data_IF_478833238207
#
_entry.id   IF_478833238207
#
_cell.length_a   1.000
_cell.length_b   1.000
_cell.length_c   1.000
_cell.angle_alpha   90.00
_cell.angle_beta   90.00
_cell.angle_gamma   90.00
#
_symmetry.space_group_name_H-M   'P 1'
#
loop_
_entity.id
_entity.type
_entity.pdbx_description
1 polymer ?
#
# COMPACT_ATOMS: atom_id res chain seq x y z
N UNK A 1 5.25 21.24 87.91
CA UNK A 1 4.60 21.93 86.53
C UNK A 1 2.76 20.99 86.47
N UNK A 2 2.32 21.65 86.60
CA UNK A 2 0.64 22.05 86.38
C UNK A 2 0.11 21.09 84.87
N UNK A 3 -0.86 20.75 86.04
CA UNK A 3 -2.28 20.66 85.30
C UNK A 3 -2.90 20.32 84.42
N UNK A 4 -4.02 19.68 84.12
CA UNK A 4 -5.55 20.05 84.44
C UNK A 4 -5.56 18.28 83.98
N UNK A 5 -6.60 17.89 85.04
CA UNK A 5 -8.09 17.31 85.28
C UNK A 5 -8.88 17.29 84.00
N UNK A 6 -9.54 15.93 84.24
CA UNK A 6 -10.81 15.63 83.21
C UNK A 6 -11.99 16.26 83.57
N UNK A 7 -12.65 16.26 82.48
CA UNK A 7 -13.88 16.34 82.58
C UNK A 7 -14.73 16.10 80.85
N UNK A 8 -15.38 15.01 80.89
CA UNK A 8 -16.45 14.69 80.00
C UNK A 8 -17.31 15.60 79.76
N UNK A 9 -17.28 15.52 78.19
CA UNK A 9 -19.24 16.54 77.62
C UNK A 9 -19.17 15.97 76.50
N UNK A 10 -20.25 15.18 76.58
CA UNK A 10 -20.91 14.53 75.17
C UNK A 10 -21.39 15.72 74.68
N UNK A 11 -21.56 15.52 73.64
CA UNK A 11 -21.81 16.25 72.41
C UNK A 11 -21.99 15.79 71.15
N UNK A 12 -22.94 14.78 70.82
CA UNK A 12 -23.11 14.20 69.98
C UNK A 12 -24.30 14.94 69.27
N UNK A 13 -23.38 15.38 67.93
CA UNK A 13 -23.97 15.87 66.88
C UNK A 13 -24.63 14.75 66.02
N UNK A 14 -25.71 14.08 66.36
CA UNK A 14 -26.68 13.38 65.24
C UNK A 14 -27.08 14.27 64.11
N UNK A 15 -26.13 14.95 63.01
CA UNK A 15 -26.23 15.18 61.60
C UNK A 15 -26.92 14.14 61.41
N UNK A 16 -28.39 13.57 61.14
CA UNK A 16 -28.84 13.25 60.00
C UNK A 16 -28.78 13.88 58.82
N UNK A 17 -27.88 13.19 58.32
CA UNK A 17 -27.80 13.30 56.80
C UNK A 17 -29.30 12.15 56.45
N UNK A 18 -30.16 13.33 55.65
CA UNK A 18 -31.15 13.33 55.38
C UNK A 18 -31.08 12.36 54.10
N UNK A 19 -30.48 10.82 53.64
CA UNK A 19 -30.17 10.79 52.25
C UNK A 19 -32.05 11.25 51.40
N UNK A 20 -31.43 12.09 50.27
CA UNK A 20 -32.54 11.95 49.74
C UNK A 20 -32.71 10.91 49.33
N UNK A 21 -34.03 10.51 49.55
CA UNK A 21 -34.60 9.26 48.63
C UNK A 21 -34.72 9.51 47.45
N UNK A 22 -33.98 9.27 46.24
CA UNK A 22 -33.54 9.61 44.84
C UNK A 22 -34.94 9.18 44.42
N UNK A 23 -35.71 9.98 43.46
CA UNK A 23 -37.28 9.95 43.26
C UNK A 23 -37.63 8.86 42.15
N UNK A 24 -37.42 7.52 41.96
CA UNK A 24 -37.56 6.91 40.87
C UNK A 24 -38.88 7.37 39.83
N UNK A 25 -39.91 8.37 40.50
CA UNK A 25 -40.99 8.56 39.87
C UNK A 25 -40.87 9.24 38.42
N UNK A 26 -40.10 9.83 38.98
CA UNK A 26 -39.81 10.79 37.74
C UNK A 26 -39.47 10.24 36.16
N UNK A 27 -39.62 11.32 34.79
CA UNK A 27 -40.26 10.69 33.71
C UNK A 27 -38.71 10.16 32.85
N UNK A 28 -37.51 10.90 33.52
CA UNK A 28 -35.90 10.20 33.27
C UNK A 28 -36.05 8.95 33.20
N UNK A 29 -36.55 8.46 34.56
CA UNK A 29 -36.68 6.87 34.64
C UNK A 29 -37.19 5.76 34.15
N UNK A 30 -38.34 6.33 33.36
CA UNK A 30 -39.66 5.51 32.88
C UNK A 30 -39.09 4.43 32.00
N UNK A 31 -37.66 4.86 31.18
CA UNK A 31 -37.39 3.97 30.32
C UNK A 31 -37.03 2.43 31.00
N UNK A 32 -36.45 2.88 32.78
CA UNK A 32 -35.88 1.53 33.71
C UNK A 32 -37.46 0.40 34.19
N UNK A 33 -38.31 0.61 33.75
CA UNK A 33 -39.61 0.12 34.25
C UNK A 33 -40.56 0.89 34.74
N UNK A 34 -41.86 -0.44 34.35
CA UNK A 34 -43.30 0.46 34.81
C UNK A 34 -43.63 1.39 36.34
N UNK A 35 -43.28 0.44 37.36
CA UNK A 35 -43.21 1.46 38.55
C UNK A 35 -41.86 2.08 38.86
N UNK A 36 -42.23 2.50 39.51
CA UNK A 36 -41.12 3.00 40.51
C UNK A 36 -40.36 2.32 41.30
N UNK A 37 -40.47 1.28 41.74
CA UNK A 37 -40.03 -0.01 42.28
C UNK A 37 -38.70 -0.52 41.45
N UNK A 38 -39.78 -0.86 40.19
CA UNK A 38 -39.25 -1.60 39.09
C UNK A 38 -37.73 -0.83 38.79
N UNK A 39 -37.73 0.73 38.96
CA UNK A 39 -37.23 1.14 38.20
C UNK A 39 -35.72 1.15 38.92
N UNK A 40 -35.79 1.66 40.50
CA UNK A 40 -34.87 1.61 41.29
C UNK A 40 -33.50 0.35 41.10
N UNK A 41 -35.15 -0.84 41.48
CA UNK A 41 -34.04 -2.18 41.19
C UNK A 41 -33.53 -2.36 40.00
N UNK A 42 -33.92 -2.46 38.88
CA UNK A 42 -33.07 -1.98 37.57
C UNK A 42 -31.71 -1.08 37.05
N UNK A 43 -32.09 0.12 37.62
CA UNK A 43 -30.82 0.75 37.67
C UNK A 43 -29.80 0.24 38.88
N UNK A 44 -30.16 0.03 39.88
CA UNK A 44 -29.18 -0.73 40.74
C UNK A 44 -28.68 -2.03 40.28
N UNK A 45 -29.24 -2.86 39.41
CA UNK A 45 -28.52 -3.94 38.51
C UNK A 45 -27.54 -3.70 37.44
N UNK A 46 -28.26 -2.26 36.99
CA UNK A 46 -27.15 -1.95 35.72
C UNK A 46 -25.53 -1.49 36.63
N UNK A 47 -26.02 -0.60 37.77
CA UNK A 47 -24.85 -0.10 38.49
C UNK A 47 -24.06 -1.37 39.02
N UNK A 48 -24.89 -2.89 39.58
CA UNK A 48 -23.83 -3.99 40.05
C UNK A 48 -23.31 -4.47 38.63
N UNK A 49 -23.92 -4.54 37.85
CA UNK A 49 -22.99 -5.18 36.16
C UNK A 49 -22.27 -4.27 36.03
N UNK A 50 -22.41 -3.14 36.08
CA UNK A 50 -20.54 -2.00 36.16
C UNK A 50 -19.76 -2.37 36.96
N UNK A 51 -20.20 -2.47 38.30
CA UNK A 51 -19.45 -2.51 39.27
C UNK A 51 -18.63 -4.37 39.16
N UNK A 52 -19.42 -5.33 39.15
CA UNK A 52 -18.79 -6.69 38.26
C UNK A 52 -17.96 -6.71 37.58
N UNK A 53 -18.17 -6.06 36.79
CA UNK A 53 -17.70 -5.29 35.37
C UNK A 53 -15.66 -5.30 35.65
N UNK A 54 -15.96 -4.33 36.51
CA UNK A 54 -14.71 -3.24 37.11
C UNK A 54 -14.36 -4.31 38.03
N UNK A 55 -14.72 -5.35 38.83
CA UNK A 55 -13.98 -5.81 39.57
C UNK A 55 -13.56 -7.47 39.15
N UNK A 56 -13.94 -7.56 37.64
CA UNK A 56 -13.62 -8.53 37.29
C UNK A 56 -14.23 -10.37 37.51
N UNK A 57 -15.61 -9.92 38.04
CA UNK A 57 -16.30 -10.61 38.29
C UNK A 57 -17.20 -10.76 37.22
N UNK A 58 -16.67 -11.88 36.33
CA UNK A 58 -18.01 -11.87 34.73
C UNK A 58 -18.63 -13.21 35.24
N UNK A 59 -19.04 -13.77 36.28
CA UNK A 59 -20.31 -14.22 36.44
C UNK A 59 -21.11 -14.12 37.58
N UNK A 60 -21.43 -12.80 38.21
CA UNK A 60 -21.97 -12.45 38.82
C UNK A 60 -22.54 -11.07 37.83
N UNK A 61 -21.51 -10.81 36.79
CA UNK A 61 -21.91 -9.44 35.85
C UNK A 61 -22.64 -10.12 34.66
N UNK A 62 -22.50 -11.51 34.32
CA UNK A 62 -23.90 -12.09 33.41
C UNK A 62 -24.94 -12.51 33.92
N UNK A 63 -25.23 -13.04 35.36
CA UNK A 63 -26.47 -12.54 36.24
C UNK A 63 -26.82 -11.39 36.10
N UNK A 64 -26.60 -10.17 35.85
CA UNK A 64 -26.79 -8.94 35.98
C UNK A 64 -27.73 -8.50 34.98
N UNK A 65 -26.50 -8.53 33.55
CA UNK A 65 -26.78 -7.93 32.45
C UNK A 65 -27.62 -9.35 31.70
N UNK A 66 -28.60 -10.84 32.39
CA UNK A 66 -29.59 -11.78 31.97
C UNK A 66 -30.46 -10.51 32.31
N UNK A 67 -30.70 -10.62 33.33
CA UNK A 67 -32.03 -9.54 34.42
C UNK A 67 -32.31 -8.65 33.83
N UNK A 68 -31.37 -7.67 33.09
CA UNK A 68 -31.61 -6.40 32.58
C UNK A 68 -32.42 -6.57 31.08
N UNK A 69 -31.67 -7.23 30.31
CA UNK A 69 -32.46 -7.74 29.11
C UNK A 69 -33.25 -8.63 29.06
N UNK A 70 -34.01 -9.00 29.93
CA UNK A 70 -35.06 -10.07 29.89
C UNK A 70 -35.99 -8.87 30.36
N UNK A 71 -35.45 -7.97 31.16
CA UNK A 71 -37.17 -6.99 31.17
C UNK A 71 -36.63 -5.70 31.05
N UNK A 72 -35.31 -5.07 30.64
CA UNK A 72 -35.51 -3.67 29.46
C UNK A 72 -34.69 -3.87 28.91
N UNK A 73 -34.42 -4.26 28.06
CA UNK A 73 -33.98 -4.34 26.83
C UNK A 73 -33.23 -3.11 25.83
N UNK A 74 -33.99 -2.52 25.83
CA UNK A 74 -34.01 -1.28 25.07
C UNK A 74 -33.85 0.30 26.03
N UNK A 75 -33.45 -0.46 27.39
CA UNK A 75 -33.32 1.09 28.59
C UNK A 75 -32.15 1.96 28.76
N UNK A 76 -31.19 1.17 28.36
CA UNK A 76 -29.36 1.67 28.28
C UNK A 76 -28.44 0.89 27.15
N UNK A 77 -27.79 1.48 25.98
CA UNK A 77 -26.98 0.48 25.15
C UNK A 77 -25.68 0.66 26.15
N UNK A 78 -26.06 0.72 27.25
CA UNK A 78 -24.80 0.41 27.69
C UNK A 78 -24.79 -0.91 28.39
N UNK A 79 -25.65 -1.78 28.52
CA UNK A 79 -26.24 -3.20 29.05
C UNK A 79 -25.27 -3.96 27.95
N UNK A 80 -25.37 -3.82 26.56
CA UNK A 80 -24.66 -4.14 25.36
C UNK A 80 -23.66 -4.45 25.41
N UNK A 81 -22.99 -2.77 25.28
CA UNK A 81 -21.48 -2.20 25.84
C UNK A 81 -21.01 -3.49 26.82
N UNK A 82 -21.40 -3.51 28.12
CA UNK A 82 -20.64 -4.25 29.62
C UNK A 82 -20.56 -5.90 28.80
N UNK A 83 -21.92 -5.93 28.00
CA UNK A 83 -22.23 -7.77 27.79
C UNK A 83 -21.23 -8.15 27.19
N UNK A 84 -20.66 -7.45 26.18
CA UNK A 84 -19.42 -7.22 25.49
C UNK A 84 -18.20 -7.59 25.79
N UNK A 85 -17.88 -6.52 27.15
CA UNK A 85 -16.82 -7.00 27.57
C UNK A 85 -16.79 -8.27 28.80
N UNK A 86 -17.84 -8.57 29.50
CA UNK A 86 -18.38 -9.75 30.13
C UNK A 86 -18.27 -10.72 29.47
N UNK A 87 -18.51 -11.26 27.63
CA UNK A 87 -18.36 -12.27 26.75
C UNK A 87 -17.07 -12.33 26.58
N UNK A 88 -16.44 -11.25 26.23
CA UNK A 88 -15.01 -11.30 25.57
C UNK A 88 -13.80 -11.93 27.01
N UNK A 89 -14.40 -11.14 27.82
CA UNK A 89 -13.98 -11.97 29.11
C UNK A 89 -13.78 -13.41 29.66
N UNK A 90 -15.21 -13.71 29.37
CA UNK A 90 -15.46 -15.26 30.02
C UNK A 90 -14.81 -16.28 28.26
N UNK A 91 -14.49 -15.83 27.27
CA UNK A 91 -14.66 -16.16 26.25
C UNK A 91 -12.99 -16.83 26.32
N UNK A 92 -12.03 -15.71 27.00
CA UNK A 92 -10.52 -16.32 27.41
C UNK A 92 -10.58 -16.60 28.34
N UNK A 93 -11.37 -16.98 29.34
CA UNK A 93 -11.43 -17.98 30.24
C UNK A 93 -12.14 -19.21 30.31
N UNK A 94 -12.61 -19.21 29.06
CA UNK A 94 -13.21 -20.77 28.81
C UNK A 94 -12.26 -22.05 29.05
N UNK A 95 -12.85 -22.89 29.58
CA UNK A 95 -12.38 -24.31 29.90
C UNK A 95 -12.17 -25.35 28.99
N UNK A 96 -13.60 -25.38 27.97
CA UNK A 96 -13.10 -25.97 27.15
C UNK A 96 -14.03 -25.58 25.64
N UNK A 97 -13.83 -25.97 24.58
CA UNK A 97 -14.32 -25.43 22.99
C UNK A 97 -15.78 -25.51 22.71
N UNK A 98 -16.44 -25.99 23.65
CA UNK A 98 -18.26 -25.56 24.03
C UNK A 98 -18.01 -24.52 24.27
N UNK A 99 -17.50 -24.42 25.88
CA UNK A 99 -18.08 -23.02 26.46
C UNK A 99 -17.24 -21.99 26.17
N UNK A 100 -16.16 -22.07 25.01
CA UNK A 100 -16.02 -20.72 24.72
C UNK A 100 -16.92 -20.41 23.36
N UNK A 101 -17.41 -21.41 22.36
CA UNK A 101 -17.82 -21.35 21.18
C UNK A 101 -19.67 -20.61 21.66
N UNK A 102 -20.39 -21.14 22.50
CA UNK A 102 -21.29 -20.80 23.72
C UNK A 102 -21.10 -19.43 23.77
N UNK A 103 -20.29 -18.72 24.56
CA UNK A 103 -19.38 -17.34 24.99
C UNK A 103 -19.35 -16.09 24.16
N UNK A 104 -18.87 -16.83 22.51
CA UNK A 104 -18.57 -16.25 21.29
C UNK A 104 -20.26 -15.84 20.74
N UNK A 105 -21.03 -16.87 20.81
CA UNK A 105 -22.48 -16.61 20.36
C UNK A 105 -23.02 -15.78 21.02
N UNK A 106 -22.68 -15.72 22.43
CA UNK A 106 -23.68 -14.95 23.75
C UNK A 106 -22.99 -13.62 23.69
N UNK A 107 -21.67 -13.45 22.58
CA UNK A 107 -20.94 -12.14 22.30
C UNK A 107 -21.89 -11.69 21.33
N UNK A 108 -21.60 -12.41 19.96
CA UNK A 108 -22.34 -12.26 18.85
C UNK A 108 -23.88 -11.55 19.25
N UNK A 109 -24.75 -11.94 20.11
CA UNK A 109 -26.39 -11.89 20.56
C UNK A 109 -26.53 -10.39 21.05
N UNK A 110 -24.97 -9.90 21.61
CA UNK A 110 -24.75 -8.38 22.33
C UNK A 110 -24.83 -7.71 21.17
N UNK A 111 -24.07 -8.07 19.84
CA UNK A 111 -24.18 -7.31 19.08
C UNK A 111 -25.18 -6.69 18.32
N UNK A 112 -26.12 -8.29 18.35
CA UNK A 112 -27.46 -7.78 17.54
C UNK A 112 -28.52 -6.79 18.16
N UNK A 113 -28.43 -7.42 19.68
CA UNK A 113 -29.56 -6.88 20.21
C UNK A 113 -29.11 -5.41 20.25
N UNK A 114 -28.16 -5.30 20.70
CA UNK A 114 -27.10 -3.54 20.38
C UNK A 114 -27.74 -3.17 19.06
N UNK A 115 -27.40 -3.55 17.78
CA UNK A 115 -28.35 -3.14 16.81
C UNK A 115 -29.50 -3.02 16.51
N UNK A 116 -30.59 -4.04 17.25
CA UNK A 116 -32.02 -3.77 17.42
C UNK A 116 -32.67 -2.67 18.07
N UNK A 117 -31.89 -2.77 19.55
CA UNK A 117 -32.65 -1.28 20.10
C UNK A 117 -31.64 0.00 20.24
N UNK A 118 -30.54 -0.23 19.78
CA UNK A 118 -29.97 1.05 19.94
C UNK A 118 -28.81 1.58 18.69
N UNK A 119 -29.47 0.50 17.25
CA UNK A 119 -28.72 0.47 16.17
C UNK A 119 -29.30 2.72 15.88
N UNK A 120 -29.87 2.29 14.08
CA UNK A 120 -30.11 3.56 13.25
C UNK A 120 -31.57 3.97 13.92
N UNK A 121 -32.20 3.56 14.75
CA UNK A 121 -33.64 3.77 15.68
C UNK A 121 -32.78 5.30 16.81
N UNK A 122 -31.57 5.10 16.98
CA UNK A 122 -31.02 6.07 18.01
C UNK A 122 -30.27 7.34 16.84
N UNK A 123 -29.22 6.67 16.35
CA UNK A 123 -28.76 7.79 15.44
C UNK A 123 -28.60 7.08 14.28
N UNK A 124 -28.89 7.56 12.80
CA UNK A 124 -28.34 6.87 11.69
C UNK A 124 -27.02 6.73 11.67
N UNK A 125 -26.50 5.60 10.64
CA UNK A 125 -25.16 5.06 10.06
C UNK A 125 -25.13 3.88 11.61
N UNK A 126 -25.49 3.97 12.43
CA UNK A 126 -25.04 3.67 14.13
C UNK A 126 -25.42 2.05 13.81
N UNK A 127 -26.05 1.55 13.29
CA UNK A 127 -26.36 -0.11 12.53
C UNK A 127 -25.28 -0.78 12.01
N UNK A 128 -24.39 -0.26 11.04
CA UNK A 128 -23.07 -0.38 10.17
C UNK A 128 -22.22 -0.64 11.43
N UNK A 129 -22.25 0.22 11.77
CA UNK A 129 -20.80 0.60 12.71
C UNK A 129 -20.93 -0.58 14.01
N UNK A 130 -22.04 -0.82 14.71
CA UNK A 130 -22.20 -1.87 15.52
C UNK A 130 -21.88 -3.74 14.76
N UNK A 131 -22.43 -3.83 13.88
CA UNK A 131 -22.08 -4.77 12.52
C UNK A 131 -20.74 -4.99 12.61
N UNK A 132 -20.38 -3.77 11.93
CA UNK A 132 -18.26 -3.92 11.89
C UNK A 132 -17.84 -4.23 13.12
N UNK A 133 -18.29 -3.76 14.01
CA UNK A 133 -17.86 -4.32 15.91
C UNK A 133 -17.93 -5.93 15.54
N UNK A 134 -19.01 -6.29 15.23
CA UNK A 134 -19.24 -7.51 15.48
C UNK A 134 -18.42 -8.29 14.28
N UNK A 135 -18.05 -8.32 12.98
CA UNK A 135 -17.94 -8.91 11.94
C UNK A 135 -16.22 -8.95 12.64
N UNK A 136 -15.39 -7.89 13.18
CA UNK A 136 -13.94 -8.13 14.06
C UNK A 136 -13.93 -8.87 14.99
N UNK A 137 -14.99 -8.96 15.84
CA UNK A 137 -15.35 -9.78 16.79
C UNK A 137 -15.14 -11.32 16.34
N UNK A 138 -16.01 -11.30 15.61
CA UNK A 138 -16.11 -13.07 14.85
C UNK A 138 -14.60 -13.06 14.38
N UNK A 139 -14.08 -12.73 13.03
CA UNK A 139 -13.30 -12.89 12.69
C UNK A 139 -11.42 -12.89 13.56
N UNK A 140 -12.14 -12.02 14.47
CA UNK A 140 -11.22 -12.59 15.92
C UNK A 140 -11.41 -13.88 16.84
N UNK A 141 -12.46 -14.00 17.01
CA UNK A 141 -12.70 -15.34 17.95
C UNK A 141 -13.19 -17.15 16.88
N UNK A 142 -13.63 -16.58 15.41
CA UNK A 142 -13.80 -17.81 14.96
C UNK A 142 -13.15 -17.68 13.52
N UNK A 143 -11.94 -17.44 13.68
CA UNK A 143 -11.07 -17.34 12.22
C UNK A 143 -11.35 -18.41 11.10
N UNK A 144 -11.18 -19.61 11.70
CA UNK A 144 -11.61 -20.50 10.74
C UNK A 144 -12.63 -20.90 10.32
N UNK A 145 -14.15 -20.10 10.72
CA UNK A 145 -15.49 -19.68 10.11
C UNK A 145 -15.33 -18.56 8.73
N UNK A 146 -14.42 -18.91 7.73
CA UNK A 146 -14.34 -17.86 6.63
C UNK A 146 -15.50 -17.38 6.14
N UNK A 147 -16.59 -18.37 5.86
CA UNK A 147 -17.89 -17.96 5.31
C UNK A 147 -18.64 -17.11 6.41
N UNK A 148 -18.43 -17.49 7.46
CA UNK A 148 -19.22 -16.81 8.35
C UNK A 148 -18.67 -14.96 8.71
N UNK A 149 -17.10 -15.00 8.47
CA UNK A 149 -16.67 -14.09 8.47
C UNK A 149 -17.01 -13.00 7.00
N UNK A 150 -17.02 -13.42 5.79
CA UNK A 150 -17.20 -13.11 4.85
C UNK A 150 -18.97 -12.53 4.92
N UNK A 151 -19.51 -12.99 5.51
CA UNK A 151 -20.94 -12.42 5.95
C UNK A 151 -21.46 -11.62 6.85
N UNK A 152 -20.69 -11.75 8.16
CA UNK A 152 -20.69 -10.60 8.63
C UNK A 152 -20.00 -9.62 8.32
N UNK A 153 -18.87 -8.92 7.46
CA UNK A 153 -18.25 -7.95 6.95
C UNK A 153 -19.11 -7.79 5.84
N UNK A 154 -19.80 -8.35 5.00
CA UNK A 154 -21.04 -8.11 4.09
C UNK A 154 -22.44 -7.62 4.57
N UNK A 155 -22.88 -8.04 5.38
CA UNK A 155 -23.60 -7.34 6.32
C UNK A 155 -23.69 -5.62 6.91
N UNK A 156 -22.09 -5.48 7.45
CA UNK A 156 -21.92 -4.15 8.17
C UNK A 156 -21.81 -3.44 6.64
N UNK A 157 -21.19 -3.95 5.65
CA UNK A 157 -21.14 -3.02 4.56
C UNK A 157 -22.43 -2.52 3.65
N UNK A 158 -22.91 -3.57 3.74
CA UNK A 158 -24.42 -3.26 2.91
C UNK A 158 -25.68 -2.82 4.04
N UNK A 159 -25.23 -2.23 5.09
CA UNK A 159 -26.18 -1.58 6.07
C UNK A 159 -25.68 -0.10 5.83
N UNK A 160 -24.25 -0.01 5.71
CA UNK A 160 -23.44 1.18 5.91
C UNK A 160 -23.68 2.00 4.30
N UNK A 161 -23.86 1.30 3.35
CA UNK A 161 -23.71 1.69 1.77
C UNK A 161 -22.19 2.68 1.50
N UNK A 162 -22.52 3.40 1.68
CA UNK A 162 -21.86 4.84 0.98
C UNK A 162 -21.26 5.36 2.23
N UNK A 163 -21.87 5.04 3.17
CA UNK A 163 -21.27 5.77 4.47
C UNK A 163 -20.67 4.53 5.61
N UNK A 164 -20.36 3.59 4.90
CA UNK A 164 -19.17 2.57 5.41
C UNK A 164 -17.78 3.03 5.89
N UNK A 165 -17.39 2.68 7.17
CA UNK A 165 -16.78 3.10 7.48
C UNK A 165 -15.34 2.28 6.20
N UNK A 166 -14.49 2.97 5.63
CA UNK A 166 -13.52 2.87 4.46
C UNK A 166 -12.15 1.57 4.61
N UNK A 167 -11.94 1.28 6.16
CA UNK A 167 -11.25 0.46 7.00
C UNK A 167 -12.32 -1.02 6.67
N UNK A 168 -13.13 -0.69 7.34
CA UNK A 168 -14.31 -1.83 6.96
C UNK A 168 -14.27 -2.64 5.28
N UNK A 169 -14.46 -1.69 4.34
CA UNK A 169 -14.61 -2.11 3.01
C UNK A 169 -12.90 -2.77 2.90
N UNK A 170 -11.79 -2.15 3.09
CA UNK A 170 -10.64 -2.76 2.89
C UNK A 170 -10.27 -4.13 4.02
N UNK A 171 -10.59 -4.00 5.28
CA UNK A 171 -10.75 -5.36 5.85
C UNK A 171 -11.69 -6.51 5.66
N UNK A 172 -12.75 -6.33 4.88
CA UNK A 172 -13.75 -7.23 3.99
C UNK A 172 -13.09 -8.08 3.23
N UNK A 173 -12.15 -7.09 2.22
CA UNK A 173 -11.61 -7.37 1.28
C UNK A 173 -10.46 -7.92 1.17
N UNK A 174 -9.56 -7.91 1.59
CA UNK A 174 -8.31 -8.10 2.27
C UNK A 174 -8.50 -9.80 2.53
N UNK A 175 -9.25 -10.12 3.52
CA UNK A 175 -9.65 -11.13 3.85
C UNK A 175 -10.35 -11.99 2.85
N UNK A 176 -11.34 -11.87 2.03
CA UNK A 176 -11.70 -12.34 0.63
C UNK A 176 -10.36 -12.92 -0.40
N UNK A 177 -9.32 -11.88 -0.15
CA UNK A 177 -8.26 -11.85 -0.89
C UNK A 177 -7.56 -13.23 -0.24
N UNK A 178 -7.68 -12.92 1.06
CA UNK A 178 -6.75 -14.51 1.52
C UNK A 178 -7.07 -15.59 1.66
N UNK A 179 -8.75 -15.66 1.83
CA UNK A 179 -9.88 -16.56 1.16
C UNK A 179 -9.24 -17.14 -0.08
N UNK A 180 -9.11 -16.36 -0.61
CA UNK A 180 -8.76 -16.88 -2.48
C UNK A 180 -7.67 -17.85 -2.52
N UNK A 181 -6.66 -17.30 -1.46
CA UNK A 181 -5.44 -18.12 -1.60
C UNK A 181 -5.13 -19.04 -0.93
N UNK A 182 -5.61 -19.58 0.47
CA UNK A 182 -5.58 -20.06 1.33
C UNK A 182 -6.94 -21.20 1.47
N UNK A 183 -7.86 -21.10 0.31
CA UNK A 183 -8.66 -22.15 0.66
C UNK A 183 -9.08 -22.20 -0.50
N UNK A 184 -9.92 -23.21 -0.67
CA UNK A 184 -10.55 -23.72 -2.57
C UNK A 184 -12.09 -23.07 -1.93
N UNK A 185 -12.59 -22.34 -1.31
CA UNK A 185 -14.34 -22.20 -1.11
C UNK A 185 -14.81 -20.41 -1.96
N UNK A 186 -13.29 -20.02 -2.33
CA UNK A 186 -13.33 -18.27 -3.07
C UNK A 186 -12.95 -18.67 -4.36
N UNK A 187 -13.35 -18.30 -5.34
CA UNK A 187 -12.89 -18.33 -7.15
C UNK A 187 -12.57 -17.39 -7.17
N UNK A 188 -11.25 -17.04 -8.29
CA UNK A 188 -11.13 -15.77 -8.80
C UNK A 188 -12.39 -14.63 -9.24
N UNK A 189 -13.20 -15.30 -10.01
CA UNK A 189 -14.55 -14.71 -10.48
C UNK A 189 -15.28 -13.83 -9.32
N UNK A 190 -15.32 -14.06 -8.22
CA UNK A 190 -15.86 -14.25 -6.99
C UNK A 190 -14.95 -12.27 -6.43
N UNK A 191 -13.63 -12.45 -6.75
CA UNK A 191 -13.38 -11.62 -6.05
C UNK A 191 -13.24 -10.50 -7.02
N UNK A 192 -12.84 -10.70 -8.09
CA UNK A 192 -13.20 -9.81 -10.04
C UNK A 192 -14.53 -9.04 -9.47
N UNK A 193 -15.18 -9.85 -9.30
CA UNK A 193 -16.97 -9.44 -8.93
C UNK A 193 -17.19 -8.60 -7.86
N UNK A 194 -16.53 -8.44 -6.89
CA UNK A 194 -16.63 -7.74 -5.61
C UNK A 194 -15.35 -6.73 -5.58
N UNK A 195 -14.93 -6.55 -6.03
CA UNK A 195 -13.83 -5.70 -6.46
C UNK A 195 -14.22 -4.68 -7.43
N UNK A 196 -15.17 -4.87 -8.44
CA UNK A 196 -15.96 -3.94 -9.63
C UNK A 196 -17.09 -3.36 -8.26
N UNK A 197 -17.97 -4.13 -7.56
CA UNK A 197 -19.17 -3.91 -6.82
C UNK A 197 -18.53 -2.22 -5.96
N UNK A 198 -17.25 -3.46 -5.82
CA UNK A 198 -16.53 -1.67 -4.06
C UNK A 198 -15.82 -0.76 -4.74
N UNK A 199 -15.10 -1.04 -6.10
CA UNK A 199 -14.56 0.26 -6.82
C UNK A 199 -15.11 1.56 -6.94
N UNK A 200 -16.73 1.73 -6.38
CA UNK A 200 -17.33 3.24 -6.40
C UNK A 200 -17.74 3.36 -5.26
N UNK A 201 -17.44 2.60 -4.17
CA UNK A 201 -17.43 2.90 -3.17
C UNK A 201 -16.21 4.34 -3.06
N UNK A 202 -15.33 3.75 -3.52
CA UNK A 202 -14.08 4.77 -2.98
C UNK A 202 -14.05 6.26 -3.84
N UNK A 203 -14.78 6.05 -5.09
CA UNK A 203 -15.42 7.49 -6.11
C UNK A 203 -16.01 8.02 -5.30
N UNK A 204 -16.80 7.42 -4.31
CA UNK A 204 -17.86 8.53 -3.24
C UNK A 204 -16.87 8.91 -2.42
N UNK A 205 -16.05 8.47 -1.95
CA UNK A 205 -15.50 8.72 -1.08
C UNK A 205 -13.82 8.89 -0.92
N UNK A 206 -13.53 9.98 -1.99
CA UNK A 206 -12.30 10.62 -2.16
C UNK A 206 -11.31 11.01 -1.40
N UNK A 207 -11.81 11.24 0.04
CA UNK A 207 -11.11 11.30 1.19
C UNK A 207 -10.51 10.02 1.48
N UNK A 208 -10.90 8.57 1.40
CA UNK A 208 -10.42 7.59 1.31
C UNK A 208 -9.93 6.90 0.92
N UNK A 209 -8.57 7.68 0.10
CA UNK A 209 -7.56 7.48 -1.02
C UNK A 209 -6.80 6.38 -0.56
N UNK A 210 -6.01 6.76 0.83
CA UNK A 210 -5.47 5.32 0.87
C UNK A 210 -5.67 4.03 1.33
N UNK A 211 -6.84 4.11 1.52
CA UNK A 211 -8.04 2.94 1.84
C UNK A 211 -7.69 2.30 0.39
N UNK A 212 -8.20 3.02 -0.62
CA UNK A 212 -8.28 2.89 -1.79
C UNK A 212 -7.25 2.05 -2.74
N UNK A 213 -5.93 2.80 -2.31
CA UNK A 213 -4.76 2.34 -2.29
C UNK A 213 -4.44 0.82 -1.86
N UNK A 214 -5.15 0.72 -0.39
CA UNK A 214 -4.85 -0.70 -0.17
C UNK A 214 -5.63 -1.93 -0.25
N UNK A 215 -6.74 -1.41 -0.81
CA UNK A 215 -8.14 -1.78 -1.12
C UNK A 215 -7.33 -2.29 -2.69
N UNK A 216 -7.24 -1.59 -3.96
CA UNK A 216 -6.18 -1.99 -4.93
C UNK A 216 -5.24 -3.01 -4.80
N UNK A 217 -4.13 -2.40 -3.78
CA UNK A 217 -3.03 -3.71 -3.53
C UNK A 217 -3.16 -4.79 -3.28
N UNK A 218 -4.44 -5.05 -2.53
CA UNK A 218 -4.77 -6.89 -1.80
C UNK A 218 -5.32 -7.37 -3.49
N UNK A 219 -6.15 -6.69 -4.35
CA UNK A 219 -6.42 -7.13 -5.32
C UNK A 219 -5.36 -8.03 -6.37
N UNK A 220 -4.46 -6.41 -6.36
CA UNK A 220 -3.30 -6.89 -7.25
C UNK A 220 -2.64 -8.21 -6.39
N UNK A 221 -2.60 -8.17 -5.38
CA UNK A 221 -1.75 -9.49 -4.71
C UNK A 221 -2.20 -10.60 -4.33
N UNK A 222 -3.66 -10.40 -4.54
CA UNK A 222 -4.49 -11.89 -4.34
C UNK A 222 -4.14 -13.03 -4.94
N UNK A 223 -3.48 -12.51 -6.56
CA UNK A 223 -3.43 -13.78 -7.32
C UNK A 223 -4.62 -14.01 -8.35
N UNK A 224 -5.97 -13.32 -8.13
CA UNK A 224 -6.65 -13.37 -8.83
C UNK A 224 -6.79 -12.34 -10.49
N UNK A 225 -6.07 -11.08 -10.02
CA UNK A 225 -5.47 -10.00 -11.24
C UNK A 225 -4.30 -10.58 -11.99
N UNK A 226 -4.77 -11.63 -12.85
CA UNK A 226 -4.02 -12.05 -13.77
C UNK A 226 -4.16 -10.94 -14.80
N UNK A 227 -3.01 -11.20 -15.56
CA UNK A 227 -3.34 -10.55 -17.03
C UNK A 227 -4.82 -10.50 -17.49
N UNK A 228 -4.97 -11.65 -18.15
CA UNK A 228 -6.23 -12.25 -19.07
C UNK A 228 -7.33 -11.85 -18.09
N UNK A 229 -7.75 -11.75 -16.75
CA UNK A 229 -8.85 -11.75 -15.81
C UNK A 229 -8.35 -9.66 -15.62
N UNK A 230 -7.69 -9.16 -15.71
CA UNK A 230 -7.97 -7.87 -15.64
C UNK A 230 -8.12 -7.20 -17.28
N UNK A 231 -7.30 -8.10 -18.13
CA UNK A 231 -7.93 -8.04 -19.55
C UNK A 231 -9.17 -8.10 -19.50
N UNK A 232 -9.94 -9.05 -19.32
CA UNK A 232 -11.83 -9.40 -19.47
C UNK A 232 -12.40 -8.24 -18.45
N UNK A 233 -11.81 -7.79 -17.66
CA UNK A 233 -12.33 -6.93 -16.40
C UNK A 233 -12.19 -5.45 -17.18
N UNK A 234 -11.01 -4.69 -17.75
CA UNK A 234 -11.04 -3.44 -18.33
C UNK A 234 -11.77 -3.23 -19.35
N UNK A 235 -11.95 -4.57 -20.53
CA UNK A 235 -12.02 -4.19 -21.99
C UNK A 235 -13.55 -3.56 -22.28
N UNK A 236 -14.93 -4.22 -21.13
CA UNK A 236 -15.58 -3.59 -21.31
C UNK A 236 -16.21 -2.36 -20.57
N UNK A 237 -15.08 -2.13 -19.88
CA UNK A 237 -15.53 -0.77 -19.15
C UNK A 237 -14.90 0.31 -20.38
N UNK A 238 -13.59 0.26 -20.66
CA UNK A 238 -13.10 0.78 -21.85
C UNK A 238 -14.11 1.22 -22.71
N UNK A 239 -14.37 0.02 -23.23
CA UNK A 239 -15.24 -0.12 -24.68
C UNK A 239 -16.71 0.98 -24.41
N UNK A 240 -17.06 0.90 -23.37
CA UNK A 240 -18.38 2.25 -22.86
C UNK A 240 -17.65 2.96 -22.59
N UNK A 241 -16.68 3.62 -21.52
CA UNK A 241 -15.98 4.82 -21.24
C UNK A 241 -14.58 5.08 -21.53
N UNK A 242 -14.51 5.37 -22.65
CA UNK A 242 -12.87 5.08 -23.19
C UNK A 242 -12.12 5.45 -22.92
N UNK A 243 -12.12 7.62 -22.76
CA UNK A 243 -11.75 8.59 -22.41
C UNK A 243 -11.74 9.07 -20.99
N UNK A 244 -11.84 7.87 -19.83
CA UNK A 244 -12.34 8.15 -18.51
C UNK A 244 -10.86 8.37 -18.09
N UNK A 245 -10.55 9.08 -17.43
CA UNK A 245 -8.82 9.20 -16.70
C UNK A 245 -8.96 7.91 -15.72
N UNK A 246 -10.02 8.33 -14.67
CA UNK A 246 -9.84 7.47 -13.74
C UNK A 246 -9.69 5.82 -14.10
N UNK A 247 -10.32 5.52 -14.47
CA UNK A 247 -10.60 4.20 -15.10
C UNK A 247 -9.27 3.33 -16.04
N UNK A 248 -9.15 4.27 -17.04
CA UNK A 248 -7.54 4.48 -17.53
C UNK A 248 -6.70 4.33 -16.59
N UNK A 249 -6.38 5.11 -15.19
CA UNK A 249 -5.56 4.88 -14.09
C UNK A 249 -5.02 3.92 -13.84
N UNK A 250 -6.69 3.29 -13.20
CA UNK A 250 -6.69 2.00 -12.80
C UNK A 250 -6.43 1.05 -13.40
N UNK A 251 -6.66 0.83 -14.80
CA UNK A 251 -6.01 -0.27 -15.47
C UNK A 251 -4.75 -0.06 -15.96
N UNK A 252 -4.04 0.93 -15.76
CA UNK A 252 -2.66 0.93 -16.01
C UNK A 252 -1.96 0.36 -14.85
N UNK A 253 -2.56 1.13 -13.66
CA UNK A 253 -1.42 1.10 -12.31
C UNK A 253 -1.98 -0.52 -11.76
N UNK A 254 -3.22 -1.63 -11.83
CA UNK A 254 -3.31 -3.05 -11.80
C UNK A 254 -2.58 -3.94 -12.92
N UNK A 255 -2.70 -3.34 -14.12
CA UNK A 255 -1.74 -4.23 -15.16
C UNK A 255 -0.46 -4.03 -14.99
N UNK A 256 -0.01 -3.00 -14.40
CA UNK A 256 1.59 -2.23 -14.44
C UNK A 256 2.43 -3.46 -13.51
N UNK A 257 1.21 -3.80 -12.39
CA UNK A 257 1.80 -4.14 -11.01
C UNK A 257 1.82 -6.02 -11.45
N UNK A 258 0.41 -5.99 -11.84
CA UNK A 258 0.76 -7.86 -12.51
C UNK A 258 1.80 -8.09 -13.45
N UNK A 259 2.47 -7.22 -13.99
CA UNK A 259 3.31 -7.34 -14.96
C UNK A 259 2.84 -7.39 -16.31
N UNK A 260 2.08 -6.96 -16.77
CA UNK A 260 1.25 -7.13 -18.47
C UNK A 260 2.03 -6.36 -19.38
N UNK A 261 1.85 -7.70 -20.13
CA UNK A 261 2.95 -7.44 -22.13
C UNK A 261 1.89 -7.60 -23.01
N UNK A 262 0.61 -7.67 -23.03
CA UNK A 262 -0.53 -7.94 -23.97
C UNK A 262 -0.68 -6.09 -24.33
N UNK A 263 -0.74 -6.43 -25.97
CA UNK A 263 -1.37 -5.83 -26.65
C UNK A 263 -2.41 -4.87 -26.00
N UNK A 264 -3.47 -5.44 -25.48
CA UNK A 264 -4.62 -4.71 -24.68
C UNK A 264 -4.10 -3.58 -23.73
N UNK A 265 -3.15 -4.03 -22.72
CA UNK A 265 -2.58 -3.24 -21.79
C UNK A 265 -1.76 -2.03 -22.47
N UNK A 266 -1.02 -2.58 -23.61
CA UNK A 266 -0.26 -1.50 -24.26
C UNK A 266 -1.08 -0.09 -24.78
N UNK A 267 -2.35 -0.82 -25.17
CA UNK A 267 -3.31 0.02 -25.60
C UNK A 267 -3.35 1.51 -24.50
N UNK A 268 -4.04 0.61 -23.57
CA UNK A 268 -4.34 1.38 -22.68
C UNK A 268 -3.09 2.64 -22.29
N UNK A 269 -2.30 1.96 -21.88
CA UNK A 269 -1.21 2.21 -21.02
C UNK A 269 -0.81 4.15 -22.22
N UNK A 270 -0.63 3.52 -24.01
CA UNK A 270 -0.42 4.63 -24.67
C UNK A 270 -1.95 5.51 -24.26
N UNK A 271 -2.98 5.27 -24.43
CA UNK A 271 -4.00 5.75 -24.33
C UNK A 271 -4.14 6.84 -23.07
N UNK A 272 -3.58 6.50 -21.98
CA UNK A 272 -3.74 7.16 -20.44
C UNK A 272 -2.51 7.90 -20.73
N UNK A 273 -1.15 7.66 -21.58
CA UNK A 273 -0.17 8.78 -21.22
C UNK A 273 -0.95 10.26 -21.71
N UNK A 274 -2.27 10.02 -23.26
CA UNK A 274 -2.16 11.13 -23.96
C UNK A 274 -3.09 11.90 -23.11
N UNK A 275 -4.16 11.47 -22.10
CA UNK A 275 -4.96 12.29 -21.06
C UNK A 275 -3.89 12.67 -20.28
N UNK A 276 -2.52 11.96 -19.39
CA UNK A 276 -2.38 12.56 -18.74
C UNK A 276 -0.99 12.15 -18.50
N UNK A 277 0.41 13.01 -19.65
CA UNK A 277 1.44 12.42 -19.73
C UNK A 277 2.17 12.65 -18.52
N UNK A 278 3.22 11.64 -18.21
CA UNK A 278 3.95 11.92 -16.81
C UNK A 278 5.08 11.40 -17.50
N UNK A 279 6.42 11.58 -16.47
CA UNK A 279 7.87 10.75 -16.35
C UNK A 279 7.75 9.83 -16.08
N UNK A 280 6.77 9.38 -14.51
CA UNK A 280 6.75 7.81 -14.63
C UNK A 280 6.02 7.19 -15.84
N UNK A 281 4.95 7.36 -16.48
CA UNK A 281 3.98 6.45 -17.89
C UNK A 281 4.74 6.58 -18.70
N UNK A 282 5.49 7.51 -18.75
CA UNK A 282 6.82 7.21 -20.02
C UNK A 282 7.96 6.43 -19.54
N UNK A 283 8.65 6.41 -18.61
CA UNK A 283 9.15 4.98 -18.35
C UNK A 283 8.91 3.76 -18.39
N UNK A 284 8.02 3.52 -18.05
CA UNK A 284 7.22 2.39 -18.28
C UNK A 284 7.02 2.27 -19.69
N UNK A 285 6.39 2.72 -20.22
CA UNK A 285 6.45 2.68 -21.43
C UNK A 285 7.26 2.62 -22.88
N UNK A 286 8.21 3.13 -22.11
CA UNK A 286 9.91 3.19 -23.06
C UNK A 286 10.10 1.50 -22.34
N UNK A 287 10.24 1.07 -21.46
CA UNK A 287 10.55 -0.08 -21.10
C UNK A 287 9.80 -1.29 -21.73
N UNK A 288 8.92 -0.84 -21.33
CA UNK A 288 7.74 -2.00 -22.24
C UNK A 288 8.31 -2.22 -24.22
N UNK A 289 7.96 -1.10 -24.22
CA UNK A 289 8.26 -1.08 -26.26
C UNK A 289 9.90 -1.78 -26.49
N UNK A 290 10.42 -1.58 -25.51
CA UNK A 290 12.29 -1.80 -25.89
C UNK A 290 12.32 -3.09 -25.60
N UNK A 291 11.49 -3.65 -24.36
CA UNK A 291 11.08 -5.27 -24.45
C UNK A 291 10.61 -5.98 -25.90
N UNK A 292 9.78 -5.16 -26.92
CA UNK A 292 8.84 -5.82 -27.59
C UNK A 292 9.91 -5.29 -28.93
N UNK A 293 11.15 -4.59 -29.19
CA UNK A 293 12.68 -4.12 -30.01
C UNK A 293 11.62 -2.57 -31.02
N UNK A 294 10.28 -2.16 -30.24
CA UNK A 294 9.76 -0.97 -31.12
C UNK A 294 10.07 0.13 -30.14
N UNK A 295 11.87 0.20 -30.53
CA UNK A 295 12.79 1.24 -30.03
C UNK A 295 12.35 2.86 -30.59
N UNK A 296 11.27 3.00 -31.74
CA UNK A 296 11.43 4.53 -32.44
C UNK A 296 9.91 4.83 -31.55
N UNK A 297 9.36 3.80 -30.81
CA UNK A 297 7.86 4.02 -29.86
C UNK A 297 8.35 4.54 -28.37
N UNK A 298 9.84 3.67 -28.07
CA UNK A 298 10.06 3.80 -26.90
C UNK A 298 11.27 5.06 -26.69
N UNK A 299 11.41 5.63 -27.65
CA UNK A 299 12.05 7.11 -27.75
C UNK A 299 11.46 8.18 -27.96
N UNK A 300 10.18 7.94 -28.25
CA UNK A 300 9.00 8.73 -28.57
C UNK A 300 8.90 9.58 -27.25
N UNK A 301 8.27 8.71 -26.37
CA UNK A 301 7.80 8.70 -25.25
C UNK A 301 8.44 9.46 -23.80
N UNK A 302 9.68 9.29 -23.96
CA UNK A 302 10.91 9.62 -23.17
C UNK A 302 11.41 10.91 -24.05
N UNK A 303 11.34 11.39 -25.23
CA UNK A 303 11.33 12.69 -25.30
C UNK A 303 10.39 13.54 -25.31
N UNK A 304 9.20 13.14 -25.35
CA UNK A 304 7.98 14.10 -25.24
C UNK A 304 7.75 13.98 -23.57
N UNK A 305 8.16 13.34 -22.82
CA UNK A 305 8.01 13.49 -21.27
C UNK A 305 9.26 14.39 -20.53
N UNK A 306 10.52 14.27 -21.90
CA UNK A 306 11.62 15.49 -21.42
C UNK A 306 11.65 16.49 -21.53
N UNK A 307 10.70 16.86 -22.66
CA UNK A 307 10.26 18.20 -23.21
C UNK A 307 9.50 18.91 -22.47
N UNK A 308 8.47 18.41 -20.91
CA UNK A 308 8.19 19.04 -20.60
C UNK A 308 8.39 18.90 -18.89
N UNK A 309 9.17 17.67 -18.50
CA UNK A 309 9.69 17.60 -17.21
C UNK A 309 10.93 19.06 -16.58
N UNK A 310 10.79 19.40 -15.91
CA UNK A 310 11.29 19.90 -14.83
C UNK A 310 11.80 19.98 -13.86
N UNK A 311 11.99 18.82 -13.14
CA UNK A 311 12.88 18.45 -12.14
C UNK A 311 13.63 17.58 -12.36
N UNK A 312 14.94 18.06 -12.52
CA UNK A 312 16.54 17.90 -12.57
C UNK A 312 16.54 16.14 -12.53
N UNK A 313 16.15 15.81 -10.65
CA UNK A 313 16.27 14.10 -10.93
C UNK A 313 15.60 13.57 -11.58
N UNK A 314 14.19 13.75 -12.38
CA UNK A 314 13.38 13.23 -13.10
C UNK A 314 13.96 13.23 -14.86
N UNK A 315 14.47 14.38 -14.97
CA UNK A 315 15.11 14.55 -16.67
C UNK A 315 16.09 13.99 -16.24
N UNK A 316 16.89 13.69 -15.14
CA UNK A 316 17.81 12.52 -15.10
C UNK A 316 17.85 11.56 -15.68
N UNK A 317 17.05 10.71 -14.88
CA UNK A 317 15.92 9.09 -15.32
C UNK A 317 15.69 9.54 -16.56
N UNK A 318 14.62 9.85 -17.26
CA UNK A 318 14.99 9.68 -18.84
C UNK A 318 15.91 10.10 -19.67
N UNK A 319 16.70 10.69 -19.45
CA UNK A 319 17.78 10.87 -20.40
C UNK A 319 18.95 9.53 -19.64
N UNK A 320 18.79 8.82 -19.06
CA UNK A 320 19.70 7.83 -18.35
C UNK A 320 18.54 6.65 -19.24
N UNK A 321 17.90 6.43 -19.25
CA UNK A 321 16.53 5.37 -20.21
C UNK A 321 16.69 5.96 -21.65
N UNK A 322 17.40 7.09 -22.22
CA UNK A 322 17.15 7.15 -23.65
C UNK A 322 18.47 6.83 -23.89
N UNK A 323 20.12 7.22 -23.19
CA UNK A 323 20.56 6.68 -23.57
C UNK A 323 20.79 4.84 -23.43
N UNK A 324 20.35 4.21 -22.81
CA UNK A 324 19.89 2.96 -22.37
C UNK A 324 19.19 2.36 -24.19
N UNK A 325 18.54 3.03 -23.95
CA UNK A 325 17.36 2.25 -25.31
C UNK A 325 17.96 2.94 -26.81
N UNK A 326 18.60 3.64 -26.46
CA UNK A 326 19.51 4.35 -28.13
C UNK A 326 20.75 3.50 -28.15
N UNK A 327 21.47 2.62 -27.08
CA UNK A 327 22.62 1.74 -27.02
C UNK A 327 22.33 0.68 -27.66
N UNK A 328 21.04 -0.01 -27.59
CA UNK A 328 20.37 -1.46 -27.54
C UNK A 328 20.06 -1.33 -28.94
N UNK A 329 19.61 -0.16 -29.54
CA UNK A 329 18.89 -0.01 -30.72
C UNK A 329 20.02 0.40 -31.57
N UNK A 330 21.42 0.45 -31.34
CA UNK A 330 22.22 0.91 -32.10
C UNK A 330 22.71 2.24 -32.46
N UNK A 331 21.64 3.64 -31.71
CA UNK A 331 21.60 4.67 -32.07
C UNK A 331 23.02 5.50 -31.14
N UNK A 332 24.33 5.20 -31.61
CA UNK A 332 25.13 6.02 -30.76
C UNK A 332 25.75 6.79 -30.36
N UNK A 333 25.18 7.89 -31.57
CA UNK A 333 25.17 9.02 -31.52
C UNK A 333 24.39 9.81 -29.83
N UNK A 334 22.91 9.04 -29.95
CA UNK A 334 21.94 9.72 -29.43
C UNK A 334 22.22 8.99 -27.83
N UNK A 335 22.79 7.94 -27.82
CA UNK A 335 23.10 7.48 -26.91
C UNK A 335 24.20 8.26 -25.83
N UNK A 336 25.29 8.47 -27.03
CA UNK A 336 26.24 9.00 -26.21
C UNK A 336 25.89 10.76 -25.86
N UNK A 337 25.12 11.42 -26.68
CA UNK A 337 24.45 12.44 -26.12
C UNK A 337 23.64 12.95 -25.07
N UNK A 338 22.50 11.55 -24.86
CA UNK A 338 22.22 11.75 -23.39
C UNK A 338 22.65 10.97 -22.30
N UNK A 339 23.39 10.28 -22.65
CA UNK A 339 24.38 9.84 -21.33
C UNK A 339 25.27 10.67 -21.00
N UNK A 340 25.92 11.42 -21.55
CA UNK A 340 26.18 13.15 -21.21
C UNK A 340 25.25 14.40 -20.83
N UNK A 341 24.24 14.61 -21.00
CA UNK A 341 23.43 15.13 -20.34
C UNK A 341 23.07 14.62 -19.12
N UNK A 342 22.51 12.90 -18.55
CA UNK A 342 22.23 12.47 -17.54
C UNK A 342 23.26 12.53 -16.58
N UNK A 343 24.70 12.35 -16.97
CA UNK A 343 26.02 12.59 -16.19
C UNK A 343 26.14 13.79 -15.37
N UNK A 344 25.80 14.90 -16.44
CA UNK A 344 25.84 16.75 -16.47
C UNK A 344 25.25 17.14 -15.25
N UNK A 345 23.91 16.12 -15.37
CA UNK A 345 22.53 16.40 -14.19
C UNK A 345 23.33 15.72 -13.19
N UNK A 346 23.86 13.94 -13.04
CA UNK A 346 23.58 13.48 -11.93
C UNK A 346 25.90 12.74 -11.87
N UNK A 347 26.40 13.13 -11.64
CA UNK A 347 27.92 12.77 -11.82
C UNK A 347 27.96 11.53 -11.15
N UNK A 348 27.40 11.13 -9.97
CA UNK A 348 27.58 10.12 -8.88
C UNK A 348 27.14 8.73 -9.52
N UNK A 349 26.05 9.19 -10.63
CA UNK A 349 25.32 8.08 -11.22
C UNK A 349 26.33 7.29 -12.11
N UNK A 350 26.63 5.99 -12.25
CA UNK A 350 27.69 5.09 -12.99
C UNK A 350 26.78 4.86 -14.04
N UNK A 351 25.46 4.52 -14.15
CA UNK A 351 24.84 4.30 -15.29
C UNK A 351 25.54 5.30 -16.77
N UNK A 352 25.11 6.43 -16.89
CA UNK A 352 25.69 7.11 -17.91
C UNK A 352 27.08 7.02 -18.21
N UNK A 353 28.47 6.51 -17.32
CA UNK A 353 29.39 6.36 -17.46
C UNK A 353 29.64 4.72 -18.46
N UNK A 354 28.73 3.85 -17.94
CA UNK A 354 28.71 2.63 -18.55
C UNK A 354 28.23 2.57 -20.00
N UNK A 355 27.31 3.41 -19.97
CA UNK A 355 26.56 3.66 -21.70
C UNK A 355 27.63 4.62 -22.63
N UNK A 356 28.22 5.63 -21.99
CA UNK A 356 29.12 6.19 -22.88
C UNK A 356 30.86 6.09 -23.17
N UNK A 357 31.13 4.58 -22.08
CA UNK A 357 32.43 3.82 -22.30
C UNK A 357 31.52 2.98 -23.86
N UNK A 358 30.86 2.76 -23.41
CA UNK A 358 30.30 1.60 -24.31
C UNK A 358 30.20 2.15 -26.27
N UNK A 359 29.77 3.22 -26.04
CA UNK A 359 29.68 4.25 -27.36
C UNK A 359 31.06 4.49 -27.58
N UNK A 360 32.23 5.07 -26.86
CA UNK A 360 33.37 5.06 -27.45
C UNK A 360 33.87 3.55 -28.24
N UNK A 361 33.93 3.05 -27.50
CA UNK A 361 34.36 1.24 -27.71
C UNK A 361 33.67 1.02 -29.30
N UNK A 362 32.55 1.01 -29.56
CA UNK A 362 31.48 1.08 -30.67
C UNK A 362 32.33 2.00 -31.78
N UNK A 363 32.52 3.07 -31.32
CA UNK A 363 32.43 4.14 -32.09
C UNK A 363 34.24 3.97 -32.56
N UNK A 364 35.08 3.32 -31.78
CA UNK A 364 36.20 3.35 -32.16
C UNK A 364 36.77 2.95 -33.65
N UNK A 365 35.57 1.39 -33.81
CA UNK A 365 35.86 1.12 -34.81
C UNK A 365 35.41 1.29 -36.59
N UNK A 366 35.17 2.71 -36.17
CA UNK A 366 34.80 3.74 -37.65
C UNK A 366 35.88 4.71 -37.90
N UNK A 367 37.49 4.83 -36.53
CA UNK A 367 38.17 5.44 -37.00
C UNK A 367 39.27 5.36 -37.32
N UNK A 368 39.82 6.13 -38.10
CA UNK A 368 40.92 5.07 -39.16
C UNK A 368 42.48 5.74 -38.17
N UNK A 369 43.17 5.00 -38.43
CA UNK A 369 44.69 4.91 -37.76
C UNK A 369 45.00 4.71 -36.52
N UNK A 370 45.75 5.27 -35.72
CA UNK A 370 46.16 5.46 -34.46
C UNK A 370 44.93 5.78 -33.51
N UNK A 371 43.72 6.86 -34.05
CA UNK A 371 42.99 7.35 -33.40
C UNK A 371 41.48 6.25 -32.95
N UNK A 372 41.30 4.92 -33.87
CA UNK A 372 40.96 3.67 -33.06
C UNK A 372 41.25 3.14 -32.05
N UNK A 373 42.54 2.57 -31.80
CA UNK A 373 43.21 1.96 -30.85
C UNK A 373 43.16 3.11 -29.59
N UNK A 374 43.85 4.59 -30.20
CA UNK A 374 43.82 5.18 -28.85
C UNK A 374 42.42 5.71 -28.10
N UNK A 375 41.48 5.45 -28.90
CA UNK A 375 39.94 5.60 -28.16
C UNK A 375 39.53 4.65 -27.13
N UNK A 376 40.18 3.21 -27.00
CA UNK A 376 39.79 2.66 -26.52
C UNK A 376 40.41 3.07 -24.83
N UNK A 377 41.28 3.71 -24.91
CA UNK A 377 42.03 4.41 -23.50
C UNK A 377 40.63 4.88 -22.72
N UNK A 378 40.11 6.08 -23.66
CA UNK A 378 39.01 6.83 -23.19
C UNK A 378 37.95 6.06 -22.54
N UNK A 379 37.25 4.89 -23.21
CA UNK A 379 36.94 3.64 -23.34
C UNK A 379 36.69 2.89 -21.88
N UNK A 380 38.21 2.51 -21.75
CA UNK A 380 38.75 1.87 -20.39
C UNK A 380 38.38 3.12 -19.03
N UNK A 381 38.88 4.13 -19.19
CA UNK A 381 38.76 5.05 -18.15
C UNK A 381 37.78 5.48 -17.35
N UNK A 382 36.49 5.44 -18.47
CA UNK A 382 34.79 6.00 -18.41
C UNK A 382 34.49 5.17 -18.07
N UNK A 383 34.80 3.53 -18.83
CA UNK A 383 34.04 2.44 -17.87
C UNK A 383 34.31 2.09 -16.38
N UNK A 384 36.30 2.26 -15.97
CA UNK A 384 36.61 2.59 -14.44
C UNK A 384 35.66 3.16 -13.60
N UNK A 385 35.48 4.68 -14.10
CA UNK A 385 34.70 5.14 -13.42
C UNK A 385 33.01 4.73 -13.12
N UNK A 386 32.60 4.36 -14.53
CA UNK A 386 31.25 3.17 -14.10
C UNK A 386 31.16 2.13 -13.02
N UNK A 387 32.81 1.54 -13.28
CA UNK A 387 32.61 0.30 -11.94
C UNK A 387 32.89 0.95 -10.67
N UNK A 388 33.34 2.12 -10.62
CA UNK A 388 33.71 3.06 -9.13
C UNK A 388 31.93 3.24 -8.72
N UNK A 389 31.27 3.93 -9.72
CA UNK A 389 30.04 4.55 -9.04
C UNK A 389 28.61 3.46 -8.65
N UNK A 390 28.97 2.09 -9.71
CA UNK A 390 27.87 1.94 -9.63
C UNK A 390 27.52 0.60 -8.72
N UNK A 391 26.66 0.75 -8.37
CA UNK A 391 26.31 -0.29 -6.75
C UNK A 391 26.43 -1.72 -7.17
N UNK A 392 27.03 -2.72 -6.11
CA UNK A 392 27.62 -3.79 -5.76
C UNK A 392 26.66 -4.82 -6.03
N UNK A 393 24.93 -4.50 -6.49
CA UNK A 393 24.50 -5.24 -6.87
C UNK A 393 23.53 -4.86 -8.35
N UNK A 394 24.23 -3.94 -9.03
CA UNK A 394 23.80 -3.36 -10.36
C UNK A 394 24.30 -4.52 -11.74
N UNK A 395 23.21 -4.52 -11.98
CA UNK A 395 23.30 -5.62 -13.46
C UNK A 395 24.25 -4.94 -14.59
N UNK A 396 24.59 -3.68 -14.49
CA UNK A 396 25.64 -3.16 -15.24
C UNK A 396 27.39 -3.59 -14.99
N UNK A 397 27.40 -4.36 -13.38
CA UNK A 397 29.05 -3.74 -12.74
C UNK A 397 29.86 -5.30 -13.52
N UNK A 398 28.90 -6.15 -13.48
CA UNK A 398 29.49 -7.41 -14.40
C UNK A 398 30.19 -7.22 -15.85
N UNK A 399 29.10 -6.63 -16.61
CA UNK A 399 29.25 -6.20 -18.12
C UNK A 399 30.53 -5.03 -18.20
N UNK A 400 30.55 -4.17 -16.63
CA UNK A 400 31.50 -3.01 -17.32
C UNK A 400 32.36 -3.73 -16.83
N UNK A 401 32.73 -4.77 -15.60
CA UNK A 401 34.32 -5.23 -15.82
C UNK A 401 34.49 -5.83 -16.91
N UNK A 402 33.61 -6.79 -17.79
CA UNK A 402 33.96 -7.72 -18.73
C UNK A 402 34.74 -6.55 -19.78
N UNK A 403 33.78 -5.47 -20.42
CA UNK A 403 34.08 -4.74 -21.27
C UNK A 403 35.54 -3.68 -20.62
N UNK A 404 35.55 -3.30 -19.38
CA UNK A 404 37.54 -2.96 -19.45
C UNK A 404 38.05 -3.92 -19.86
N UNK A 405 38.05 -5.26 -19.49
CA UNK A 405 39.06 -6.04 -19.96
C UNK A 405 39.61 -6.25 -21.41
N UNK A 406 37.80 -5.61 -22.36
CA UNK A 406 38.08 -6.20 -23.85
C UNK A 406 38.60 -5.17 -24.28
N UNK A 407 38.29 -3.68 -23.42
CA UNK A 407 38.95 -2.12 -24.16
C UNK A 407 40.48 -1.86 -24.35
N UNK A 408 40.99 -2.98 -22.78
CA UNK A 408 42.60 -3.55 -22.41
C UNK A 408 42.98 -4.19 -23.68
N UNK A 409 42.71 -5.18 -23.72
CA UNK A 409 43.31 -5.96 -25.01
C UNK A 409 43.23 -5.34 -26.37
N UNK A 410 42.65 -3.94 -26.87
CA UNK A 410 42.95 -3.16 -27.88
C UNK A 410 43.25 -1.75 -27.87
N UNK A 411 43.91 -1.55 -26.65
CA UNK A 411 45.10 -0.46 -26.11
C UNK A 411 45.89 -0.46 -27.50
N UNK A 412 46.50 0.50 -28.20
CA UNK A 412 48.21 0.71 -28.74
C UNK A 412 48.74 0.22 -28.22
N UNK A 413 49.99 -0.65 -28.98
CA UNK A 413 51.36 -1.22 -28.58
C UNK A 413 52.51 -0.61 -28.13
N UNK A 414 53.41 -0.13 -28.09
CA UNK A 414 54.24 0.43 -27.14
C UNK A 414 55.10 0.88 -28.55
N UNK A 415 55.21 -0.07 -29.55
CA UNK A 415 55.56 0.46 -31.17
C UNK A 415 55.17 1.26 -31.88
N UNK A 416 52.80 0.91 -31.59
CA UNK A 416 52.04 1.83 -32.23
C UNK A 416 52.05 3.37 -31.27
N UNK A 417 52.42 3.22 -30.08
CA UNK A 417 52.84 4.59 -29.23
C UNK A 417 53.78 5.73 -29.66
N UNK A 418 55.01 4.78 -29.84
CA UNK A 418 56.18 5.05 -30.22
C UNK A 418 56.27 5.70 -31.50
N UNK A 419 55.86 5.29 -32.27
CA UNK A 419 55.30 6.23 -33.67
C UNK A 419 54.51 7.04 -34.13
N UNK A 420 53.77 7.27 -32.97
CA UNK A 420 52.88 8.42 -32.90
C UNK A 420 53.68 9.16 -31.77
N UNK A 421 54.77 9.35 -31.71
CA UNK A 421 55.22 10.32 -30.41
C UNK A 421 55.04 10.54 -29.03
N UNK A 422 54.16 9.59 -28.67
CA UNK A 422 53.08 9.38 -27.27
C UNK A 422 53.91 8.03 -26.53
N UNK A 423 54.75 9.07 -25.03
CA UNK A 423 54.72 8.87 -23.70
C UNK A 423 53.80 8.00 -23.26
N UNK A 424 54.07 6.96 -22.15
CA UNK A 424 53.58 6.24 -21.69
C UNK A 424 53.24 7.75 -20.17
N UNK A 425 51.61 7.03 -19.66
CA UNK A 425 51.71 8.62 -18.68
C UNK A 425 51.14 9.82 -19.53
N UNK A 426 51.64 9.91 -20.50
CA UNK A 426 51.29 11.37 -21.17
C UNK A 426 49.63 11.79 -21.29
N UNK A 427 49.31 12.99 -21.29
CA UNK A 427 47.87 13.48 -21.34
C UNK A 427 47.61 13.23 -22.85
N UNK A 428 46.21 12.10 -23.69
CA UNK A 428 45.96 12.29 -24.68
C UNK A 428 44.60 12.69 -24.67
N UNK A 429 44.38 13.42 -25.89
CA UNK A 429 43.23 13.91 -26.10
C UNK A 429 41.83 13.39 -27.15
N UNK A 430 41.34 12.50 -26.94
CA UNK A 430 40.61 11.38 -28.24
C UNK A 430 40.32 12.53 -29.30
N UNK A 431 40.53 12.38 -30.70
CA UNK A 431 39.81 13.35 -31.20
C UNK A 431 38.97 12.11 -32.55
N UNK A 432 38.50 10.90 -32.24
CA UNK A 432 37.52 10.39 -33.05
C UNK A 432 36.79 10.36 -32.17
N UNK A 433 35.70 10.17 -33.16
CA UNK A 433 34.36 8.73 -32.77
C UNK A 433 33.35 9.68 -31.56
N UNK A 434 32.32 9.11 -30.69
CA UNK A 434 31.76 9.43 -29.61
C UNK A 434 32.56 10.42 -28.92
N UNK A 435 34.49 9.76 -28.54
CA UNK A 435 34.77 9.93 -27.85
C UNK A 435 35.97 11.20 -27.95
N UNK A 436 35.62 11.98 -29.20
CA UNK A 436 36.29 13.36 -29.63
C UNK A 436 35.98 14.09 -28.21
N UNK A 437 37.30 15.03 -27.85
CA UNK A 437 37.20 16.15 -26.58
C UNK A 437 37.70 14.75 -25.47
N UNK A 438 37.69 13.97 -25.68
CA UNK A 438 37.55 13.15 -24.02
C UNK A 438 39.24 13.48 -23.84
N UNK A 439 39.68 13.81 -22.40
CA UNK A 439 41.15 13.13 -22.41
C UNK A 439 41.54 12.24 -21.55
N UNK A 440 42.47 11.63 -21.80
CA UNK A 440 42.89 10.47 -20.80
C UNK A 440 44.58 10.11 -21.21
N UNK A 441 44.78 8.73 -20.63
CA UNK A 441 46.45 8.77 -20.20
C UNK A 441 46.78 7.73 -20.93
N UNK A 442 47.59 7.66 -21.91
CA UNK A 442 48.56 7.17 -22.84
C UNK A 442 49.12 5.97 -21.65
N UNK A 443 49.05 4.70 -22.63
CA UNK A 443 48.68 3.49 -21.92
C UNK A 443 48.94 2.28 -22.95
N UNK A 444 50.65 1.69 -23.17
CA UNK A 444 50.26 0.96 -24.19
C UNK A 444 49.74 -0.77 -23.40
N UNK A 445 49.49 -1.46 -24.73
CA UNK A 445 49.35 -3.01 -24.04
C UNK A 445 49.99 -4.21 -23.83
#
# INVERSE_FOLDING_TARGET
>A
MKNVKFLLSAALVFLASAALAQDFSAPQYAKWGATPEEREQNILNSNFLKESCDNRDYDAAAHYLKGLIDKIPDAAESIYQRGAVVYKNKINRAKSVAEKNMFIDSLMLMYDMRAQYFGDNVKPGKTAFILDQKAREFLRYKPNDRKGIREAFRAAIAQGGDSTDPETVVAYFSNLCEDYKNTDEVMPDEIIAEYDRLTPFFEKNPEAGDYKSQFDAAFGLSGAASCENLENLFRGKLEAAPDDEALLAQAVALMSRAKCDGDFYFSIAEKYYTVKPSSETAMFLAQAFQSKGDYTKAMKYLNEALAVETDPAERQLLLVRMALVGLVSNDIQGAASAARQARDLNPEDGVPYFVLAQCYGISAAHCEGFAGPATFWAAYDTMAKAVELLPSDSEYREPAKTSMNAFRSRFPTSEECFFNELQEGARYTVNCGTAAGVSTTVRPR
#
